data_IF_702050068482
#
_entry.id   IF_702050068482
#
_cell.length_a   1.000
_cell.length_b   1.000
_cell.length_c   1.000
_cell.angle_alpha   90.00
_cell.angle_beta   90.00
_cell.angle_gamma   90.00
#
_symmetry.space_group_name_H-M   'P 1'
#
loop_
_entity.id
_entity.type
_entity.pdbx_description
1 polymer ?
#
# COMPACT_ATOMS: atom_id res chain seq x y z
N UNK A 1 -17.38 -6.96 17.31
CA UNK A 1 -18.08 -6.04 16.61
C UNK A 1 -19.49 -5.73 17.35
N UNK A 2 -19.61 -6.80 18.32
CA UNK A 2 -20.98 -6.51 19.06
C UNK A 2 -20.57 -4.89 20.09
N UNK A 3 -19.88 -5.40 20.72
CA UNK A 3 -19.45 -4.24 21.67
C UNK A 3 -18.97 -2.47 21.29
N UNK A 4 -18.73 -2.76 19.58
CA UNK A 4 -18.87 -1.25 18.74
C UNK A 4 -20.09 -1.10 18.30
N UNK A 5 -20.96 -1.87 18.51
CA UNK A 5 -22.27 -1.62 17.30
C UNK A 5 -22.89 -1.05 19.23
N UNK A 6 -22.71 -1.30 20.46
CA UNK A 6 -23.26 -1.28 21.44
C UNK A 6 -22.75 0.38 21.50
N UNK A 7 -21.88 0.68 21.90
CA UNK A 7 -20.93 2.00 21.81
C UNK A 7 -21.19 3.14 20.78
N UNK A 8 -21.31 2.74 20.18
CA UNK A 8 -21.60 3.87 18.67
C UNK A 8 -23.05 3.72 18.38
N UNK A 9 -23.67 2.97 18.54
CA UNK A 9 -25.34 3.29 18.58
C UNK A 9 -25.71 2.78 17.16
N UNK A 10 -25.21 2.22 16.47
CA UNK A 10 -25.17 2.06 15.03
C UNK A 10 -25.58 0.75 15.27
N UNK A 11 -26.21 -0.03 14.29
CA UNK A 11 -26.47 -1.30 13.67
C UNK A 11 -25.45 -1.48 12.65
N UNK A 12 -25.10 -2.91 12.65
CA UNK A 12 -24.35 -3.46 11.37
C UNK A 12 -24.34 -2.69 10.04
N UNK A 13 -25.90 -2.78 9.68
CA UNK A 13 -26.24 -2.15 8.11
C UNK A 13 -25.15 -0.43 7.91
N UNK A 14 -25.86 0.17 9.22
CA UNK A 14 -24.96 1.60 9.50
C UNK A 14 -23.22 1.67 9.35
N UNK A 15 -22.92 0.50 9.83
CA UNK A 15 -21.28 -0.13 9.91
C UNK A 15 -20.90 -0.40 8.66
N UNK A 16 -21.91 -0.60 7.56
CA UNK A 16 -20.95 -1.64 6.93
C UNK A 16 -21.66 -0.84 5.69
N UNK A 17 -22.40 0.80 5.49
CA UNK A 17 -22.61 1.45 4.10
C UNK A 17 -21.71 2.57 4.70
N UNK A 18 -20.84 3.25 5.69
CA UNK A 18 -19.92 3.81 5.98
C UNK A 18 -18.57 2.98 5.41
N UNK A 19 -18.30 1.98 5.81
CA UNK A 19 -17.14 1.82 5.37
C UNK A 19 -16.74 0.61 4.17
N UNK A 20 -18.42 1.01 3.66
CA UNK A 20 -18.27 0.53 1.92
C UNK A 20 -18.13 1.89 1.43
N UNK A 21 -18.42 3.30 1.59
CA UNK A 21 -17.96 4.34 0.74
C UNK A 21 -16.45 4.77 0.80
N UNK A 22 -16.00 3.96 2.00
CA UNK A 22 -14.20 3.98 2.13
C UNK A 22 -13.57 2.97 1.60
N UNK A 23 -14.07 2.42 1.78
CA UNK A 23 -14.08 1.07 0.78
C UNK A 23 -13.60 1.44 -0.78
N UNK A 24 -14.71 2.08 -1.35
CA UNK A 24 -14.79 2.44 -2.90
C UNK A 24 -13.88 3.62 -2.99
N UNK A 25 -13.83 4.64 -2.04
CA UNK A 25 -12.57 5.61 -2.60
C UNK A 25 -11.23 4.77 -2.59
N UNK A 26 -11.17 4.05 -1.98
CA UNK A 26 -9.69 3.06 -1.60
C UNK A 26 -9.04 2.37 -2.73
N UNK A 27 -10.39 1.72 -3.07
CA UNK A 27 -10.72 0.61 -4.12
C UNK A 27 -10.18 1.35 -6.04
N UNK A 28 -10.97 3.18 -5.83
CA UNK A 28 -10.83 4.09 -6.94
C UNK A 28 -9.10 4.19 -7.14
N UNK A 29 -8.84 5.07 -6.00
CA UNK A 29 -7.13 5.73 -6.08
C UNK A 29 -6.55 4.43 -6.12
N UNK A 30 -6.29 3.14 -5.69
CA UNK A 30 -5.61 1.95 -6.19
C UNK A 30 -5.51 1.80 -7.52
N UNK A 31 -6.86 1.15 -8.04
CA UNK A 31 -6.76 1.16 -9.53
C UNK A 31 -6.45 2.44 -10.52
N UNK A 32 -6.48 3.70 -9.98
CA UNK A 32 -6.08 5.00 -10.85
C UNK A 32 -4.36 5.04 -10.68
N UNK A 33 -4.08 4.88 -9.57
CA UNK A 33 -2.34 4.61 -8.77
C UNK A 33 -1.33 3.65 -9.81
N UNK A 34 -2.74 2.38 -10.07
CA UNK A 34 -2.19 1.38 -10.80
C UNK A 34 -1.91 1.93 -12.42
N UNK A 35 -3.00 2.34 -13.08
CA UNK A 35 -2.95 2.61 -14.46
C UNK A 35 -1.82 3.80 -14.67
N UNK A 36 -1.59 4.63 -13.56
CA UNK A 36 -0.51 5.41 -14.11
C UNK A 36 1.13 4.86 -14.16
N UNK A 37 0.92 3.98 -12.70
CA UNK A 37 2.16 3.10 -12.50
C UNK A 37 2.32 2.77 -13.97
N UNK A 38 1.42 2.12 -14.80
CA UNK A 38 1.56 1.21 -16.33
C UNK A 38 1.62 2.60 -17.49
N UNK A 39 1.25 2.87 -17.27
CA UNK A 39 0.92 4.13 -18.40
C UNK A 39 2.80 5.01 -18.77
N UNK A 40 3.12 5.00 -17.54
CA UNK A 40 4.40 5.62 -17.31
C UNK A 40 5.52 5.08 -17.15
N UNK A 41 5.17 3.51 -17.46
CA UNK A 41 6.22 2.66 -17.13
C UNK A 41 6.94 2.49 -16.05
N UNK A 42 6.63 2.33 -14.99
CA UNK A 42 6.99 3.01 -13.72
C UNK A 42 7.64 1.32 -12.87
N UNK A 43 8.49 1.00 -13.46
CA UNK A 43 9.02 -0.43 -12.81
C UNK A 43 10.15 -0.90 -11.43
N UNK A 44 10.14 -1.72 -10.95
CA UNK A 44 10.79 -1.81 -9.87
C UNK A 44 11.80 -2.95 -10.10
N UNK A 45 12.90 -2.25 -9.74
CA UNK A 45 14.35 -2.98 -9.99
C UNK A 45 14.60 -4.34 -8.80
N UNK A 46 15.16 -5.06 -8.86
CA UNK A 46 16.02 -5.74 -7.91
C UNK A 46 16.63 -5.11 -6.92
N UNK A 47 17.65 -4.37 -7.14
CA UNK A 47 18.23 -3.23 -6.07
C UNK A 47 17.26 -3.08 -5.33
N UNK A 48 16.22 -1.88 -6.13
CA UNK A 48 15.17 -0.85 -4.95
C UNK A 48 14.54 -2.37 -4.01
N UNK A 49 14.03 -3.72 -4.61
CA UNK A 49 13.69 -4.61 -3.69
C UNK A 49 14.51 -5.00 -2.54
N UNK A 50 16.15 -5.35 -2.69
CA UNK A 50 17.01 -5.88 -1.95
C UNK A 50 17.09 -4.30 -0.71
N UNK A 51 17.25 -3.27 -0.95
CA UNK A 51 17.57 -2.12 -0.12
C UNK A 51 16.35 -2.33 0.92
N UNK A 52 15.02 -2.44 -0.02
CA UNK A 52 13.39 -2.68 1.20
C UNK A 52 13.74 -3.76 1.88
N UNK A 53 13.91 -4.73 1.73
CA UNK A 53 13.96 -5.94 2.31
C UNK A 53 14.68 -5.85 3.29
N UNK A 54 16.51 -5.12 3.10
CA UNK A 54 16.94 -4.62 4.43
C UNK A 54 16.73 -3.72 5.15
N UNK A 55 16.06 -2.72 4.77
CA UNK A 55 15.38 -1.88 5.17
C UNK A 55 14.20 -2.41 6.28
N UNK A 56 13.38 -3.39 6.14
CA UNK A 56 12.51 -4.21 7.00
C UNK A 56 12.94 -5.20 7.64
N UNK A 57 14.10 -5.65 7.15
CA UNK A 57 15.12 -6.80 8.18
C UNK A 57 15.50 -5.82 9.33
N UNK A 58 16.20 -4.91 9.18
CA UNK A 58 16.55 -4.30 10.19
C UNK A 58 15.87 -3.45 10.94
N UNK A 59 14.11 -3.38 10.33
CA UNK A 59 13.62 -2.55 11.74
C UNK A 59 12.63 -3.59 12.57
N UNK A 60 12.29 -4.97 11.82
CA UNK A 60 12.11 -5.98 12.88
C UNK A 60 13.60 -7.10 13.44
N UNK A 61 14.66 -6.68 13.41
CA UNK A 61 15.91 -7.20 13.71
C UNK A 61 15.75 -8.46 13.42
N UNK A 62 15.70 -8.77 12.24
CA UNK A 62 15.61 -10.15 11.65
C UNK A 62 16.71 -10.08 10.55
N UNK A 63 17.51 -11.29 10.21
CA UNK A 63 17.85 -11.55 9.03
C UNK A 63 17.19 -11.77 7.38
N UNK A 64 18.06 -11.10 6.46
CA UNK A 64 17.00 -10.54 5.39
C UNK A 64 16.60 -12.01 4.58
N UNK A 65 17.28 -12.89 4.41
CA UNK A 65 16.76 -14.40 4.61
C UNK A 65 15.96 -14.72 5.19
N UNK A 66 15.65 -14.86 6.29
CA UNK A 66 14.77 -14.93 7.52
C UNK A 66 13.10 -14.58 6.76
N UNK A 67 13.59 -13.52 6.46
CA UNK A 67 12.47 -11.98 6.17
C UNK A 67 11.87 -12.80 5.01
N UNK A 68 12.44 -13.07 3.76
CA UNK A 68 12.61 -13.61 2.36
C UNK A 68 11.45 -15.06 2.99
N UNK A 69 11.73 -15.90 3.81
CA UNK A 69 11.39 -17.20 4.09
C UNK A 69 9.73 -16.64 4.62
N UNK A 70 9.43 -16.01 5.10
CA UNK A 70 8.58 -15.39 6.35
C UNK A 70 7.29 -14.71 5.24
N UNK A 71 8.17 -13.77 4.18
CA UNK A 71 6.68 -13.12 3.07
C UNK A 71 6.48 -14.25 2.69
N UNK A 72 7.22 -14.86 2.01
CA UNK A 72 6.93 -16.40 1.21
C UNK A 72 7.33 -16.20 -0.25
N UNK A 73 6.71 -15.00 -0.72
CA UNK A 73 6.91 -14.09 -1.84
C UNK A 73 6.87 -12.60 -1.96
N UNK A 74 7.85 -12.02 -2.71
CA UNK A 74 8.26 -10.52 -3.28
C UNK A 74 7.42 -9.81 -3.72
N UNK A 75 6.02 -10.20 -3.61
CA UNK A 75 5.22 -9.74 -5.01
C UNK A 75 4.28 -8.66 -4.22
N UNK A 76 3.75 -8.48 -2.91
CA UNK A 76 4.01 -7.31 -2.38
C UNK A 76 4.76 -6.44 -1.81
N UNK A 77 5.80 -6.89 -1.38
CA UNK A 77 7.02 -5.95 -1.28
C UNK A 77 6.77 -5.13 -2.62
N UNK A 78 7.09 -5.66 -4.35
CA UNK A 78 6.89 -5.40 -5.71
C UNK A 78 5.57 -4.08 -5.35
N UNK A 79 4.67 -4.49 -5.21
CA UNK A 79 3.51 -3.62 -5.53
C UNK A 79 3.70 -2.33 -4.26
N UNK A 80 4.10 -2.76 -3.06
CA UNK A 80 4.15 -1.36 -2.47
C UNK A 80 4.84 -0.52 -3.20
N UNK A 81 6.51 -0.99 -2.90
CA UNK A 81 7.71 -0.46 -3.93
C UNK A 81 7.09 0.42 -4.74
N UNK A 82 6.16 0.33 -5.98
CA UNK A 82 5.42 0.36 -7.42
C UNK A 82 4.80 1.56 -6.90
N UNK A 83 4.20 1.14 -5.99
CA UNK A 83 3.14 2.34 -5.58
C UNK A 83 3.44 3.61 -4.88
N UNK A 84 4.54 3.49 -3.97
CA UNK A 84 5.16 4.53 -4.05
C UNK A 84 6.01 5.32 -4.43
N UNK A 85 6.92 4.72 -5.47
CA UNK A 85 7.45 5.19 -6.40
C UNK A 85 6.30 6.22 -7.58
N UNK A 86 5.58 5.21 -7.95
CA UNK A 86 4.17 5.99 -8.39
C UNK A 86 3.87 7.40 -7.73
N UNK A 87 3.85 7.32 -6.56
CA UNK A 87 3.01 8.52 -5.90
C UNK A 87 4.36 9.58 -5.77
N UNK A 88 5.62 9.00 -5.52
CA UNK A 88 6.32 9.87 -5.60
C UNK A 88 6.81 10.89 -7.18
N UNK A 89 6.83 9.81 -7.90
CA UNK A 89 6.57 10.55 -9.77
C UNK A 89 5.90 11.63 -9.66
N UNK A 90 4.49 11.02 -9.24
CA UNK A 90 3.38 12.54 -9.23
C UNK A 90 3.47 14.00 -8.58
N UNK A 91 4.06 13.76 -7.42
CA UNK A 91 4.59 14.69 -6.44
C UNK A 91 5.70 15.20 -7.31
N UNK A 92 6.86 14.76 -7.48
CA UNK A 92 7.97 15.50 -8.33
C UNK A 92 7.42 16.02 -9.99
N UNK A 93 6.33 15.63 -10.51
CA UNK A 93 5.46 16.28 -11.20
C UNK A 93 4.38 17.20 -11.06
N UNK A 94 4.34 17.82 -9.57
CA UNK A 94 3.15 18.42 -9.34
C UNK A 94 3.48 19.85 -9.43
N UNK A 95 2.70 20.70 -10.11
CA UNK A 95 2.22 21.74 -10.20
C UNK A 95 2.14 22.45 -9.05
N UNK A 96 2.06 21.76 -7.79
CA UNK A 96 1.69 22.59 -6.28
C UNK A 96 3.29 22.66 -5.64
N UNK A 97 4.21 21.73 -5.83
CA UNK A 97 5.47 21.37 -5.86
C UNK A 97 6.18 23.38 -6.05
N UNK A 98 5.99 24.12 -4.79
CA UNK A 98 6.66 25.50 -4.99
C UNK A 98 7.04 25.67 -3.42
#
# INVERSE_FOLDING_TARGET
LELYYQFSGQDEAALREQMKEDAEKRVRVALTIEAIAKAENIEVTEEEINEELEKMAKAYNLEVEKLKELLGNLDGVKEDLKWRKTIDFLVENSKVAA
#
